data_IF_838839257619
#
_entry.id   IF_838839257619
#
_cell.length_a   1.000
_cell.length_b   1.000
_cell.length_c   1.000
_cell.angle_alpha   90.00
_cell.angle_beta   90.00
_cell.angle_gamma   90.00
#
_symmetry.space_group_name_H-M   'P 1'
#
loop_
_entity.id
_entity.type
_entity.pdbx_description
1 polymer ?
#
# COMPACT_ATOMS: atom_id res chain seq x y z
N UNK A 1 5.73 16.33 5.49
CA UNK A 1 5.90 15.67 4.18
C UNK A 1 6.39 16.36 2.96
N UNK A 2 7.56 15.83 2.19
CA UNK A 2 8.26 16.40 1.16
C UNK A 2 6.62 15.33 0.29
N UNK A 3 6.63 16.52 -0.75
CA UNK A 3 5.75 16.09 -2.02
C UNK A 3 6.14 15.09 -2.84
N UNK A 4 5.62 14.44 -3.54
CA UNK A 4 5.45 13.29 -4.17
C UNK A 4 6.98 13.39 -5.46
N UNK A 5 7.47 12.65 -5.60
CA UNK A 5 8.17 13.01 -7.04
C UNK A 5 7.69 12.88 -8.53
N UNK A 6 6.64 12.57 -8.26
CA UNK A 6 5.93 12.42 -9.80
C UNK A 6 4.40 12.05 -9.49
N UNK A 7 4.15 13.35 -9.25
CA UNK A 7 2.73 14.46 -8.96
C UNK A 7 1.54 13.19 -10.21
N UNK A 8 1.99 13.47 -11.36
CA UNK A 8 1.60 12.97 -12.53
C UNK A 8 0.67 11.29 -12.43
N UNK A 9 1.74 10.77 -11.04
CA UNK A 9 1.57 9.19 -10.91
C UNK A 9 0.33 8.90 -9.76
N UNK A 10 0.60 10.12 -9.04
CA UNK A 10 -0.61 10.03 -8.23
C UNK A 10 -1.74 9.85 -7.70
N UNK A 11 -2.35 8.00 -7.56
CA UNK A 11 -3.72 7.41 -7.40
C UNK A 11 -4.33 7.83 -6.34
N UNK A 12 -5.55 9.14 -6.63
CA UNK A 12 -6.27 9.46 -5.79
C UNK A 12 -7.73 8.41 -5.67
N UNK A 13 -7.79 8.13 -7.00
CA UNK A 13 -9.40 7.55 -7.29
C UNK A 13 -9.55 6.13 -6.26
N UNK A 14 -10.82 5.72 -5.79
CA UNK A 14 -10.84 4.97 -4.94
C UNK A 14 -10.83 3.83 -5.96
N UNK A 15 -11.29 3.78 -6.98
CA UNK A 15 -11.52 2.48 -7.83
C UNK A 15 -9.98 1.71 -8.44
N UNK A 16 -9.29 2.84 -8.51
CA UNK A 16 -7.86 2.77 -9.39
C UNK A 16 -6.91 2.13 -8.06
N UNK A 17 -7.40 2.73 -6.86
CA UNK A 17 -6.94 1.92 -5.65
C UNK A 17 -7.09 0.47 -4.83
N UNK A 18 -8.37 0.08 -5.59
CA UNK A 18 -9.11 -1.17 -5.23
C UNK A 18 -8.29 -2.19 -6.28
N UNK A 19 -8.58 -1.67 -7.78
CA UNK A 19 -7.82 -1.83 -8.50
C UNK A 19 -6.09 -2.39 -8.68
N UNK A 20 -5.40 -1.63 -7.72
CA UNK A 20 -3.98 -1.89 -7.29
C UNK A 20 -3.92 -3.70 -6.39
N UNK A 21 -4.74 -3.12 -5.43
CA UNK A 21 -5.24 -3.92 -4.28
C UNK A 21 -5.36 -5.13 -5.06
N UNK A 22 -6.12 -5.49 -5.66
CA UNK A 22 -6.92 -6.57 -6.74
C UNK A 22 -5.43 -7.63 -7.47
N UNK A 23 -4.93 -6.72 -7.86
CA UNK A 23 -3.76 -7.39 -9.02
C UNK A 23 -2.68 -7.62 -8.00
N UNK A 24 -2.39 -6.78 -7.41
CA UNK A 24 -1.47 -7.48 -5.70
C UNK A 24 -1.07 -8.63 -5.61
N UNK A 25 -0.40 -9.77 -5.54
CA UNK A 25 -0.32 -10.67 -4.87
C UNK A 25 0.31 -10.51 -3.01
N UNK A 26 1.33 -9.43 -3.54
CA UNK A 26 2.44 -9.98 -2.01
C UNK A 26 2.40 -8.24 -1.52
N UNK A 27 2.33 -8.21 -0.63
CA UNK A 27 2.17 -7.01 0.17
C UNK A 27 3.71 -6.54 0.64
N UNK A 28 4.43 -5.64 0.97
CA UNK A 28 5.92 -5.17 2.12
C UNK A 28 5.13 -4.24 3.29
N UNK A 29 5.01 -4.96 4.88
CA UNK A 29 4.60 -4.35 5.47
C UNK A 29 5.95 -4.09 6.18
N UNK A 30 6.13 -2.42 6.72
CA UNK A 30 7.54 -1.98 7.57
C UNK A 30 6.99 -1.33 8.86
N UNK A 31 7.75 -2.45 9.60
CA UNK A 31 7.10 -2.26 11.20
C UNK A 31 8.52 -1.09 11.36
N UNK A 32 8.41 -0.81 12.21
CA UNK A 32 9.04 -0.12 13.45
C UNK A 32 9.23 -0.44 14.92
N UNK A 33 10.48 -0.75 15.33
CA UNK A 33 10.61 -0.99 16.78
C UNK A 33 11.83 -0.86 17.49
N UNK A 34 12.20 -0.57 18.84
CA UNK A 34 13.99 -0.20 19.35
C UNK A 34 15.08 -0.65 18.42
N UNK A 35 14.69 -1.65 17.49
CA UNK A 35 15.92 -2.01 16.93
C UNK A 35 15.94 -1.57 15.77
N UNK A 36 15.05 -1.13 14.97
CA UNK A 36 14.70 -0.02 13.71
C UNK A 36 14.02 -0.62 12.57
N UNK A 37 13.80 -0.23 11.72
CA UNK A 37 13.10 -0.70 10.59
C UNK A 37 12.96 -1.92 10.03
N UNK A 38 12.34 -2.80 10.20
CA UNK A 38 12.43 -3.73 9.09
C UNK A 38 10.64 -4.48 8.43
N UNK A 39 11.00 -5.04 7.02
CA UNK A 39 10.21 -5.13 5.74
C UNK A 39 9.81 -6.37 5.44
N UNK A 40 8.56 -6.96 5.70
CA UNK A 40 8.05 -8.67 5.48
C UNK A 40 7.50 -8.55 4.15
N UNK A 41 7.82 -9.07 3.61
CA UNK A 41 6.69 -9.53 1.84
C UNK A 41 5.96 -10.85 2.56
N UNK A 42 4.95 -10.22 2.61
CA UNK A 42 3.22 -11.28 2.73
C UNK A 42 2.09 -11.38 1.84
N UNK A 43 1.78 -12.81 1.79
CA UNK A 43 0.62 -12.98 0.84
C UNK A 43 -0.45 -12.26 1.62
N UNK A 44 -1.50 -11.60 1.02
CA UNK A 44 -2.76 -10.89 1.35
C UNK A 44 -4.13 -11.03 1.09
N UNK A 45 -4.97 -10.60 1.75
CA UNK A 45 -6.19 -10.91 1.41
C UNK A 45 -6.98 -9.71 2.00
N UNK A 46 -7.77 -8.90 0.86
CA UNK A 46 -8.23 -7.71 1.97
C UNK A 46 -9.93 -8.26 1.63
N UNK A 47 -10.89 -7.11 2.70
CA UNK A 47 -12.34 -7.28 2.68
C UNK A 47 -12.39 -5.72 2.76
N UNK A 48 -13.26 -5.22 1.74
CA UNK A 48 -13.46 -3.40 0.92
C UNK A 48 -15.16 -4.16 1.70
N UNK A 49 -15.38 -3.32 2.83
CA UNK A 49 -16.61 -2.98 3.83
C UNK A 49 -16.68 -1.22 3.89
N UNK A 50 -18.03 -0.44 2.94
CA UNK A 50 -18.98 0.45 3.06
C UNK A 50 -18.53 0.81 1.11
N UNK A 51 -19.23 0.05 0.36
CA UNK A 51 -19.14 0.40 -1.17
C UNK A 51 -19.90 2.19 -1.02
#
# INVERSE_FOLDING_TARGET
>A
MTQMRRKEREIKEREDILHVLDTCKVIRIAMHDEEGIYILPLNFGYTYKGG
#
